data_IF_683206642364
#
_entry.id   IF_683206642364
#
_cell.length_a   1.000
_cell.length_b   1.000
_cell.length_c   1.000
_cell.angle_alpha   90.00
_cell.angle_beta   90.00
_cell.angle_gamma   90.00
#
_symmetry.space_group_name_H-M   'P 1'
#
loop_
_entity.id
_entity.type
_entity.pdbx_description
1 polymer ?
#
# COMPACT_ATOMS: atom_id res chain seq x y z
N UNK A 1 3.20 -15.63 2.00
CA UNK A 1 2.97 -16.76 1.48
C UNK A 1 3.57 -18.07 2.48
N UNK A 2 3.14 -19.13 2.20
CA UNK A 2 3.89 -20.13 2.57
C UNK A 2 3.66 -21.70 1.94
N UNK A 3 4.50 -22.80 2.06
CA UNK A 3 4.56 -23.92 1.25
C UNK A 3 3.83 -24.92 2.11
N UNK A 4 2.52 -25.54 1.59
CA UNK A 4 1.64 -25.86 2.44
C UNK A 4 2.15 -27.25 2.54
N UNK A 5 2.68 -28.33 1.60
CA UNK A 5 2.98 -29.05 0.68
C UNK A 5 3.64 -29.29 -0.58
N UNK A 6 4.49 -30.31 -1.02
CA UNK A 6 5.35 -29.58 -2.01
C UNK A 6 4.58 -29.45 -3.02
N UNK A 7 5.13 -28.13 -3.72
CA UNK A 7 4.47 -27.72 -4.81
C UNK A 7 2.80 -26.89 -4.73
N UNK A 8 2.70 -26.66 -2.99
CA UNK A 8 1.25 -26.40 -2.67
C UNK A 8 1.71 -25.26 -1.75
N UNK A 9 1.49 -23.78 -1.90
CA UNK A 9 2.41 -22.59 -1.80
C UNK A 9 -0.07 -21.73 -0.99
N UNK A 10 0.73 -21.21 -0.08
CA UNK A 10 -0.88 -20.56 0.65
C UNK A 10 -0.15 -19.09 0.83
N UNK A 11 -1.12 -17.90 0.32
CA UNK A 11 -0.99 -16.56 0.77
C UNK A 11 -2.15 -15.96 0.86
N UNK A 12 -1.83 -15.14 2.15
CA UNK A 12 -2.98 -14.52 2.79
C UNK A 12 -2.52 -12.95 2.72
N UNK A 13 -3.86 -12.23 2.16
CA UNK A 13 -3.05 -10.38 1.89
C UNK A 13 -4.49 -9.67 2.85
N UNK A 14 -4.21 -8.89 2.98
CA UNK A 14 -5.53 -8.23 3.78
C UNK A 14 -5.24 -6.65 3.24
N UNK A 15 -6.04 -5.81 2.66
CA UNK A 15 -5.95 -4.59 1.99
C UNK A 15 -6.85 -4.03 2.45
N UNK A 16 -6.20 -2.40 2.95
CA UNK A 16 -7.23 -1.47 3.75
C UNK A 16 -7.45 -0.56 2.90
N UNK A 17 -8.73 -0.05 1.63
CA UNK A 17 -8.79 0.77 0.88
C UNK A 17 -9.49 2.24 1.22
N UNK A 18 -9.48 3.14 0.98
CA UNK A 18 -10.00 4.34 0.68
C UNK A 18 -10.44 4.94 -0.55
N UNK A 19 -11.59 5.29 -0.53
CA UNK A 19 -11.80 6.36 -1.52
C UNK A 19 -12.96 7.20 -1.52
N UNK A 20 -12.83 8.78 -1.69
CA UNK A 20 -13.26 9.56 -1.50
C UNK A 20 -14.49 10.14 -3.22
N UNK A 21 -15.13 9.51 -3.37
CA UNK A 21 -16.04 10.13 -4.50
C UNK A 21 -16.39 11.41 -4.89
N UNK A 22 -15.76 12.20 -5.78
CA UNK A 22 -15.98 13.65 -6.41
C UNK A 22 -17.41 13.80 -6.48
N UNK A 23 -17.85 15.35 -5.66
CA UNK A 23 -19.19 15.90 -5.81
C UNK A 23 -20.22 14.79 -4.81
N UNK A 24 -19.80 14.34 -3.96
CA UNK A 24 -20.60 13.66 -3.34
C UNK A 24 -19.88 13.48 -1.56
N UNK A 25 -20.38 14.29 -0.22
CA UNK A 25 -20.21 14.36 0.43
C UNK A 25 -19.86 13.00 1.48
N UNK A 26 -19.72 11.58 0.51
CA UNK A 26 -19.11 10.52 0.89
C UNK A 26 -17.54 10.17 0.79
N UNK A 27 -17.11 10.12 1.92
CA UNK A 27 -15.78 8.75 2.10
C UNK A 27 -16.35 7.69 1.87
N UNK A 28 -15.68 6.75 1.11
CA UNK A 28 -15.80 5.54 0.95
C UNK A 28 -14.87 4.27 1.39
N UNK A 29 -14.89 2.92 2.30
CA UNK A 29 -14.01 3.08 3.10
C UNK A 29 -14.10 1.52 3.04
N UNK A 30 -13.06 0.41 2.40
CA UNK A 30 -13.41 -0.99 2.64
C UNK A 30 -11.75 -1.58 2.99
N UNK A 31 -12.38 -2.57 3.60
CA UNK A 31 -11.21 -3.56 4.19
C UNK A 31 -11.27 -4.97 3.41
N UNK A 32 -10.65 -5.39 2.78
CA UNK A 32 -11.00 -6.45 1.97
C UNK A 32 -9.56 -7.87 2.74
N UNK A 33 -9.79 -9.09 2.55
CA UNK A 33 -8.69 -9.91 2.43
C UNK A 33 -8.83 -10.92 1.49
N UNK A 34 -7.83 -11.47 1.17
CA UNK A 34 -7.79 -12.42 -0.08
C UNK A 34 -6.74 -13.76 0.65
N UNK A 35 -7.45 -15.02 0.12
CA UNK A 35 -6.52 -16.25 0.43
C UNK A 35 -6.39 -16.62 -0.76
N UNK A 36 -4.59 -16.73 -1.49
CA UNK A 36 -4.55 -17.53 -2.67
C UNK A 36 -3.74 -18.94 -2.07
N UNK A 37 -4.27 -19.83 -3.15
CA UNK A 37 -3.86 -21.17 -2.85
C UNK A 37 -3.28 -20.99 -4.65
N UNK A 38 -1.94 -21.86 -4.89
CA UNK A 38 -1.40 -22.49 -5.64
C UNK A 38 -0.83 -23.67 -5.89
N UNK A 39 -1.10 -24.23 -7.04
CA UNK A 39 -0.27 -25.61 -7.11
C UNK A 39 0.73 -25.44 -8.27
N UNK A 40 1.78 -26.08 -8.20
CA UNK A 40 3.04 -26.43 -9.13
C UNK A 40 2.44 -27.78 -9.37
N UNK A 41 2.66 -27.70 -10.52
CA UNK A 41 2.14 -29.56 -11.34
C UNK A 41 3.15 -29.60 -12.49
N UNK A 42 3.78 -30.77 -12.78
CA UNK A 42 4.74 -31.30 -13.74
C UNK A 42 6.02 -30.80 -13.41
N UNK A 43 6.92 -30.78 -12.15
CA UNK A 43 7.79 -29.95 -12.26
C UNK A 43 7.58 -28.84 -12.52
N UNK A 44 6.61 -27.83 -12.02
CA UNK A 44 6.78 -26.43 -12.17
C UNK A 44 6.12 -26.11 -13.49
N UNK A 45 6.47 -27.16 -14.30
CA UNK A 45 5.86 -26.73 -15.87
C UNK A 45 4.39 -25.92 -16.26
N UNK A 46 3.42 -26.23 -14.86
CA UNK A 46 2.43 -25.92 -15.03
C UNK A 46 2.00 -24.79 -13.69
N UNK A 47 0.70 -23.97 -13.58
CA UNK A 47 0.76 -23.88 -12.28
C UNK A 47 -0.54 -23.53 -12.43
N UNK A 48 -1.62 -23.73 -11.47
CA UNK A 48 -2.48 -23.26 -11.26
C UNK A 48 -2.75 -22.54 -9.85
N UNK A 49 -3.87 -21.65 -9.92
CA UNK A 49 -4.46 -21.01 -8.50
C UNK A 49 -5.88 -20.52 -8.75
N UNK A 50 -5.73 -20.32 -7.57
CA UNK A 50 -7.04 -19.72 -7.25
C UNK A 50 -6.77 -18.98 -5.82
N UNK A 51 -7.68 -17.42 -6.54
CA UNK A 51 -7.99 -16.72 -5.49
C UNK A 51 -9.40 -16.38 -4.62
N UNK A 52 -9.57 -16.08 -3.33
CA UNK A 52 -10.97 -16.04 -3.07
C UNK A 52 -10.77 -14.70 -1.99
N UNK A 53 -11.51 -13.60 -1.86
CA UNK A 53 -11.42 -12.30 -1.79
C UNK A 53 -12.60 -11.80 -1.01
N UNK A 54 -12.55 -11.93 0.03
CA UNK A 54 -14.13 -10.95 0.67
C UNK A 54 -13.74 -9.52 1.28
N UNK A 55 -15.05 -9.13 1.64
CA UNK A 55 -14.70 -7.48 2.57
C UNK A 55 -15.48 -7.71 3.72
N UNK A 56 -13.97 -7.75 4.62
CA UNK A 56 -14.34 -7.24 6.28
C UNK A 56 -14.85 -6.36 6.65
N UNK A 57 -14.95 -5.40 5.91
CA UNK A 57 -16.02 -3.96 6.64
C UNK A 57 -15.88 -3.05 5.00
N UNK A 58 -16.76 -2.45 5.39
CA UNK A 58 -16.91 -1.36 4.34
C UNK A 58 -17.79 -0.46 4.91
N UNK A 59 -17.48 1.20 4.22
CA UNK A 59 -18.17 2.18 4.85
C UNK A 59 -18.40 3.00 3.57
N UNK A 60 -19.64 3.97 3.43
CA UNK A 60 -20.06 4.64 2.55
C UNK A 60 -21.03 3.70 1.51
N UNK A 61 -21.41 4.37 0.65
CA UNK A 61 -22.35 3.59 -0.55
C UNK A 61 -21.58 3.21 -1.56
N UNK A 62 -20.70 1.42 -1.08
CA UNK A 62 -19.66 1.02 -1.95
C UNK A 62 -20.29 -0.46 -1.75
N UNK A 63 -20.52 -1.39 -3.01
CA UNK A 63 -20.70 -2.64 -2.95
C UNK A 63 -19.35 -3.30 -2.27
N UNK A 64 -19.94 -4.79 -1.57
CA UNK A 64 -19.12 -5.68 -1.39
C UNK A 64 -18.53 -6.23 -2.25
N UNK A 65 -17.11 -6.49 -2.20
CA UNK A 65 -16.04 -6.45 -3.21
C UNK A 65 -15.79 -7.87 -2.83
N UNK A 66 -16.49 -9.05 -2.76
CA UNK A 66 -16.53 -10.61 -2.64
C UNK A 66 -15.91 -10.95 -4.20
N UNK A 67 -14.86 -11.64 -4.42
CA UNK A 67 -14.39 -12.29 -5.76
C UNK A 67 -13.39 -13.24 -5.54
N UNK A 68 -13.88 -14.59 -6.91
CA UNK A 68 -13.34 -15.72 -7.01
C UNK A 68 -12.78 -15.54 -8.20
N UNK A 69 -11.06 -16.06 -8.26
CA UNK A 69 -10.40 -15.84 -9.27
C UNK A 69 -9.58 -17.25 -9.97
N UNK A 70 -9.06 -17.44 -10.58
CA UNK A 70 -8.95 -18.71 -11.02
C UNK A 70 -8.12 -18.77 -12.32
N UNK A 71 -6.82 -18.77 -11.99
CA UNK A 71 -5.69 -18.51 -13.51
C UNK A 71 -4.93 -19.90 -13.29
N UNK A 72 -4.35 -20.33 -14.78
CA UNK A 72 -3.33 -20.88 -15.10
C UNK A 72 -2.33 -20.63 -15.61
N UNK A 73 -1.50 -20.94 -15.60
CA UNK A 73 0.39 -20.78 -16.45
C UNK A 73 0.62 -22.20 -16.65
N UNK A 74 1.03 -21.69 -18.03
CA UNK A 74 1.61 -23.28 -18.66
C UNK A 74 3.12 -22.70 -19.35
N UNK A 75 3.88 -23.08 -19.07
CA UNK A 75 4.82 -23.46 -20.06
C UNK A 75 4.95 -24.51 -20.83
N UNK A 76 4.39 -23.72 -22.26
CA UNK A 76 3.94 -24.43 -23.53
C UNK A 76 4.89 -25.02 -24.41
N UNK A 77 6.32 -24.64 -24.44
CA UNK A 77 7.68 -24.84 -24.76
C UNK A 77 8.43 -24.38 -23.66
N UNK A 78 9.95 -24.70 -24.49
CA UNK A 78 10.79 -24.67 -23.60
C UNK A 78 11.00 -22.73 -23.36
N UNK A 79 10.53 -22.28 -24.89
CA UNK A 79 10.62 -20.12 -24.81
C UNK A 79 9.05 -19.83 -24.64
N UNK A 80 8.26 -20.60 -24.61
CA UNK A 80 6.47 -19.82 -24.49
C UNK A 80 6.09 -20.29 -22.96
N UNK A 81 5.55 -19.22 -22.21
CA UNK A 81 5.08 -19.40 -20.97
C UNK A 81 3.46 -18.64 -21.42
N UNK A 82 2.63 -19.40 -21.10
CA UNK A 82 1.24 -18.37 -21.46
C UNK A 82 0.45 -18.48 -20.29
N UNK A 83 -0.08 -17.50 -19.89
CA UNK A 83 -0.86 -17.06 -18.48
C UNK A 83 -2.68 -17.44 -18.96
N UNK A 84 -3.49 -17.34 -18.07
CA UNK A 84 -5.12 -17.23 -18.52
C UNK A 84 -5.24 -17.23 -16.85
N UNK A 85 -5.94 -15.87 -16.30
CA UNK A 85 -6.68 -16.05 -15.53
C UNK A 85 -8.20 -15.36 -15.68
N UNK A 86 -9.09 -15.49 -15.02
CA UNK A 86 -10.65 -15.16 -14.42
C UNK A 86 -11.33 -14.57 -13.57
N UNK A 87 -11.84 -14.20 -13.50
CA UNK A 87 -12.76 -13.84 -12.31
C UNK A 87 -14.48 -13.58 -12.02
N UNK A 88 -14.92 -13.48 -10.96
CA UNK A 88 -16.14 -13.24 -10.52
C UNK A 88 -16.37 -12.45 -9.38
N UNK A 89 -16.76 -11.39 -9.17
CA UNK A 89 -17.37 -10.85 -8.00
C UNK A 89 -18.68 -9.96 -8.13
N UNK A 90 -19.02 -9.64 -6.88
CA UNK A 90 -20.23 -8.80 -6.93
C UNK A 90 -20.07 -7.72 -7.50
N UNK A 91 -19.05 -7.38 -7.99
CA UNK A 91 -18.96 -5.69 -8.06
C UNK A 91 -18.69 -6.01 -10.32
N UNK A 92 -18.36 -7.29 -10.29
CA UNK A 92 -18.77 -7.55 -11.62
C UNK A 92 -17.60 -8.62 -12.26
N UNK A 93 -17.18 -9.06 -13.34
CA UNK A 93 -15.89 -10.20 -13.85
C UNK A 93 -15.38 -9.45 -14.96
N UNK A 94 -14.03 -10.41 -14.80
CA UNK A 94 -13.41 -9.78 -15.56
C UNK A 94 -12.20 -11.15 -15.73
N UNK A 95 -10.61 -10.89 -16.31
CA UNK A 95 -10.07 -11.88 -16.53
C UNK A 95 -9.09 -10.96 -17.71
N UNK A 96 -7.74 -12.16 -17.47
CA UNK A 96 -6.31 -11.63 -18.78
C UNK A 96 -5.69 -13.01 -19.00
N UNK A 97 -4.88 -12.92 -20.16
CA UNK A 97 -4.20 -13.54 -21.05
C UNK A 97 -2.77 -12.94 -20.86
N UNK A 98 -2.07 -13.71 -20.44
CA UNK A 98 -0.19 -13.23 -21.13
C UNK A 98 0.46 -14.16 -21.69
N UNK A 99 1.21 -13.80 -22.41
CA UNK A 99 2.25 -14.84 -22.98
C UNK A 99 3.92 -13.70 -22.38
N UNK A 100 4.53 -14.56 -22.60
CA UNK A 100 5.79 -14.84 -22.69
C UNK A 100 6.86 -15.29 -23.58
N UNK A 101 7.65 -14.53 -24.44
CA UNK A 101 8.33 -15.57 -25.78
C UNK A 101 10.09 -15.09 -25.26
N UNK A 102 10.73 -16.23 -25.30
CA UNK A 102 11.81 -15.97 -24.80
C UNK A 102 12.48 -16.25 -26.45
N UNK A 103 13.26 -15.19 -26.54
CA UNK A 103 14.05 -15.22 -28.16
C UNK A 103 14.89 -16.29 -28.19
N UNK A 104 15.84 -15.78 -27.15
CA UNK A 104 17.12 -16.54 -26.87
C UNK A 104 17.17 -16.08 -25.23
N UNK A 105 18.18 -16.63 -25.12
CA UNK A 105 18.86 -16.96 -23.38
C UNK A 105 18.59 -15.26 -22.51
N UNK A 106 18.93 -14.34 -23.56
CA UNK A 106 18.95 -12.65 -23.12
C UNK A 106 17.74 -11.92 -23.47
N UNK A 107 17.19 -12.22 -24.70
CA UNK A 107 15.72 -11.15 -25.25
C UNK A 107 14.79 -12.13 -24.92
N UNK A 108 13.38 -11.76 -24.54
CA UNK A 108 12.21 -11.78 -24.44
C UNK A 108 11.17 -10.89 -25.16
N UNK A 109 10.18 -11.22 -25.27
CA UNK A 109 9.04 -10.67 -25.58
C UNK A 109 7.82 -10.85 -24.78
N UNK A 110 6.93 -10.07 -23.89
CA UNK A 110 5.47 -10.26 -22.95
C UNK A 110 4.53 -9.57 -23.57
N UNK A 111 3.45 -10.25 -23.25
CA UNK A 111 2.04 -8.91 -23.72
C UNK A 111 1.46 -9.59 -22.13
N UNK A 112 0.82 -8.76 -21.68
CA UNK A 112 -0.77 -9.20 -20.55
C UNK A 112 -1.40 -8.25 -21.35
N UNK A 113 -2.79 -8.45 -21.06
CA UNK A 113 -4.07 -7.77 -20.85
C UNK A 113 -4.98 -8.68 -20.51
N UNK A 114 -5.63 -7.47 -19.62
CA UNK A 114 -6.45 -7.46 -18.33
C UNK A 114 -7.54 -6.81 -18.87
N UNK A 115 -8.96 -7.46 -18.42
CA UNK A 115 -10.18 -6.58 -18.97
C UNK A 115 -11.20 -6.98 -18.00
N UNK A 116 -11.31 -5.98 -16.49
CA UNK A 116 -12.07 -5.74 -15.39
C UNK A 116 -13.56 -5.07 -15.90
N UNK A 117 -14.26 -5.55 -15.62
CA UNK A 117 -15.92 -5.02 -15.57
C UNK A 117 -16.23 -5.15 -14.06
N UNK A 118 -15.60 -3.87 -13.75
CA UNK A 118 -16.57 -2.98 -12.11
C UNK A 118 -17.60 -2.49 -11.98
N UNK A 119 -18.70 -2.81 -11.52
CA UNK A 119 -20.12 -2.22 -11.47
C UNK A 119 -19.73 -0.58 -11.21
N UNK A 120 -18.86 -0.11 -10.07
CA UNK A 120 -18.50 1.05 -9.68
C UNK A 120 -17.73 2.62 -10.66
N UNK A 121 -16.80 1.62 -10.84
CA UNK A 121 -15.91 2.35 -11.93
C UNK A 121 -15.76 1.73 -13.69
N UNK A 122 -16.97 1.01 -14.06
CA UNK A 122 -17.13 0.68 -15.49
C UNK A 122 -16.00 -0.57 -16.06
N UNK A 123 -15.65 -0.47 -17.44
CA UNK A 123 -14.83 -0.72 -17.43
C UNK A 123 -13.86 -0.87 -17.78
N UNK A 124 -12.47 -1.62 -17.27
CA UNK A 124 -11.28 -1.02 -17.47
C UNK A 124 -10.22 -2.25 -17.89
N UNK A 125 -9.70 -1.80 -19.28
CA UNK A 125 -8.65 -2.39 -20.09
C UNK A 125 -7.46 -2.23 -19.74
N UNK A 126 -6.58 -2.87 -19.32
CA UNK A 126 -4.94 -2.58 -19.29
C UNK A 126 -4.42 -3.68 -20.25
N UNK A 127 -3.63 -2.90 -21.17
CA UNK A 127 -2.44 -3.58 -22.42
C UNK A 127 -1.36 -3.71 -22.09
N UNK A 128 -0.33 -4.33 -21.62
CA UNK A 128 1.13 -4.28 -21.79
C UNK A 128 1.49 -4.84 -22.69
N UNK A 129 2.59 -4.31 -23.90
CA UNK A 129 3.35 -5.09 -25.00
C UNK A 129 4.68 -4.75 -24.75
N UNK A 130 5.90 -5.81 -24.27
CA UNK A 130 6.68 -5.17 -23.94
C UNK A 130 8.06 -6.23 -24.68
N UNK A 131 9.38 -5.50 -24.36
CA UNK A 131 10.45 -6.63 -24.62
C UNK A 131 11.60 -6.28 -23.75
N UNK A 132 12.45 -7.02 -23.58
CA UNK A 132 13.48 -7.23 -22.34
C UNK A 132 14.59 -7.92 -22.94
N UNK A 133 15.74 -7.03 -23.19
CA UNK A 133 17.32 -7.74 -23.70
C UNK A 133 18.41 -7.23 -22.74
N UNK A 134 18.79 -8.08 -22.03
CA UNK A 134 19.75 -8.23 -20.73
C UNK A 134 21.67 -8.41 -22.18
N UNK A 135 22.00 -7.84 -22.58
CA UNK A 135 23.60 -8.40 -22.50
C UNK A 135 24.51 -8.63 -21.58
N UNK A 136 24.70 -8.82 -20.96
CA UNK A 136 24.59 -9.47 -19.72
C UNK A 136 24.06 -9.66 -18.66
N UNK A 137 24.79 -10.63 -17.68
CA UNK A 137 23.76 -11.22 -16.44
C UNK A 137 23.28 -10.10 -15.58
N UNK A 138 23.91 -9.00 -15.67
CA UNK A 138 24.49 -7.83 -14.90
C UNK A 138 23.13 -6.27 -15.43
N UNK A 139 23.18 -6.68 -16.92
CA UNK A 139 22.41 -5.56 -17.67
C UNK A 139 21.30 -6.09 -18.13
N UNK A 140 20.04 -5.18 -17.93
CA UNK A 140 18.68 -5.29 -18.04
C UNK A 140 18.00 -4.13 -19.05
N UNK A 141 18.07 -4.21 -20.55
CA UNK A 141 17.20 -2.91 -21.16
C UNK A 141 15.71 -3.26 -21.25
N UNK A 142 14.94 -2.58 -20.77
CA UNK A 142 13.37 -2.73 -21.30
C UNK A 142 12.57 -1.79 -21.92
N UNK A 143 11.76 -2.30 -22.94
CA UNK A 143 10.87 -1.22 -23.56
C UNK A 143 9.68 -1.54 -22.87
N UNK A 144 8.48 -1.09 -22.74
CA UNK A 144 6.98 -1.32 -22.43
C UNK A 144 6.38 -0.23 -23.26
N UNK A 145 5.26 -0.75 -24.09
CA UNK A 145 3.74 0.31 -24.14
C UNK A 145 2.86 -0.62 -23.59
N UNK A 146 2.40 0.66 -23.08
CA UNK A 146 1.20 0.57 -21.80
C UNK A 146 -0.30 1.18 -22.79
N UNK A 147 -1.31 0.47 -22.43
CA UNK A 147 -2.85 0.87 -22.83
C UNK A 147 -3.56 1.05 -22.08
N UNK A 148 -3.95 1.70 -20.94
CA UNK A 148 -5.03 2.08 -19.94
C UNK A 148 -6.65 2.81 -20.36
N UNK A 149 -7.84 1.90 -20.49
CA UNK A 149 -9.10 2.59 -20.59
C UNK A 149 -9.66 2.29 -19.77
N UNK A 150 -10.41 3.06 -18.90
CA UNK A 150 -11.80 3.09 -18.34
C UNK A 150 -12.71 3.69 -18.80
N UNK A 151 -13.97 3.90 -18.21
CA UNK A 151 -15.20 3.97 -18.54
C UNK A 151 -15.07 5.59 -19.49
N UNK A 152 -14.16 6.75 -18.61
CA UNK A 152 -14.01 7.85 -18.94
C UNK A 152 -12.88 8.45 -19.21
N UNK A 153 -11.61 7.56 -19.59
CA UNK A 153 -10.38 7.88 -19.18
C UNK A 153 -9.47 6.77 -20.20
N UNK A 154 -8.71 7.47 -21.03
CA UNK A 154 -7.95 6.64 -22.00
C UNK A 154 -6.04 6.94 -21.65
N UNK A 155 -5.57 6.32 -21.18
CA UNK A 155 -3.75 6.96 -21.06
C UNK A 155 -2.93 5.91 -21.95
N UNK A 156 -2.30 6.61 -22.62
CA UNK A 156 -1.00 5.50 -23.46
C UNK A 156 0.46 5.95 -22.94
N UNK A 157 1.08 4.79 -22.87
CA UNK A 157 2.53 5.23 -22.23
C UNK A 157 3.55 4.28 -23.10
N UNK A 158 4.44 4.78 -23.44
CA UNK A 158 5.85 3.97 -23.78
C UNK A 158 6.50 4.59 -22.70
N UNK A 159 7.17 3.47 -22.29
CA UNK A 159 8.10 3.13 -21.29
C UNK A 159 9.80 2.80 -21.28
N UNK A 160 10.67 2.94 -21.24
CA UNK A 160 11.66 2.64 -21.69
C UNK A 160 12.86 2.69 -19.99
N UNK A 161 13.44 1.51 -20.02
CA UNK A 161 14.75 1.51 -18.75
C UNK A 161 15.31 0.37 -18.77
N UNK A 162 16.13 0.85 -17.92
CA UNK A 162 17.36 0.23 -17.58
C UNK A 162 17.49 -0.43 -16.58
N UNK A 163 17.95 -1.42 -16.19
CA UNK A 163 18.37 -2.07 -14.40
C UNK A 163 19.62 -2.56 -14.59
N UNK A 164 20.65 -2.01 -13.61
CA UNK A 164 22.04 -2.27 -13.49
C UNK A 164 21.95 -3.35 -11.80
N UNK A 165 22.07 -4.23 -12.15
CA UNK A 165 22.32 -5.19 -10.88
C UNK A 165 24.54 -5.45 -11.20
N UNK A 166 25.33 -4.72 -10.08
CA UNK A 166 26.62 -4.88 -10.55
C UNK A 166 27.08 -6.02 -10.01
N UNK A 167 26.78 -6.75 -9.08
CA UNK A 167 26.52 -7.52 -7.52
C UNK A 167 25.33 -7.92 -7.29
N UNK A 168 25.23 -8.78 -6.50
CA UNK A 168 23.90 -9.31 -5.43
C UNK A 168 22.92 -8.08 -4.66
N UNK A 169 24.43 -7.64 -3.88
CA UNK A 169 23.52 -6.44 -2.84
C UNK A 169 23.32 -5.22 -3.73
N UNK A 170 23.29 -4.83 -5.12
CA UNK A 170 23.16 -3.34 -5.72
C UNK A 170 22.12 -3.56 -6.74
N UNK A 171 21.01 -3.24 -6.68
CA UNK A 171 20.22 -3.07 -8.16
C UNK A 171 19.36 -1.40 -8.33
N UNK A 172 20.26 -0.97 -9.43
CA UNK A 172 19.65 0.58 -9.94
C UNK A 172 19.23 0.32 -11.48
N UNK A 173 18.21 1.34 -11.50
CA UNK A 173 17.04 1.51 -12.06
C UNK A 173 16.83 2.96 -12.46
N UNK A 174 17.07 3.07 -14.07
CA UNK A 174 16.59 4.22 -14.55
C UNK A 174 15.54 3.97 -15.30
N UNK A 175 14.73 4.76 -15.26
CA UNK A 175 13.63 4.68 -16.80
C UNK A 175 12.84 5.98 -16.57
N UNK A 176 12.70 6.24 -18.10
CA UNK A 176 11.76 7.20 -18.40
C UNK A 176 9.88 7.05 -19.45
N UNK A 177 9.21 7.35 -19.39
CA UNK A 177 7.90 7.04 -19.90
C UNK A 177 7.17 8.52 -20.08
N UNK A 178 7.19 8.06 -21.24
CA UNK A 178 5.83 9.26 -22.24
C UNK A 178 4.88 8.49 -22.66
N UNK A 179 3.86 9.50 -22.23
CA UNK A 179 2.05 9.23 -22.79
C UNK A 179 1.13 9.96 -22.88
N UNK A 180 0.17 9.61 -22.93
CA UNK A 180 -1.09 10.61 -23.61
C UNK A 180 -1.98 10.38 -22.17
N UNK A 181 -2.89 11.44 -21.47
CA UNK A 181 -3.96 10.84 -20.55
C UNK A 181 -4.93 11.68 -21.51
N UNK A 182 -5.95 11.28 -21.86
CA UNK A 182 -7.67 11.77 -22.51
C UNK A 182 -8.55 11.23 -21.18
N UNK A 183 -9.12 12.45 -20.93
CA UNK A 183 -10.11 12.56 -19.98
C UNK A 183 -11.34 12.85 -20.83
N UNK A 184 -12.68 12.03 -20.54
CA UNK A 184 -13.74 13.18 -20.74
C UNK A 184 -14.47 14.02 -20.11
N UNK A 185 -14.70 14.98 -20.13
CA UNK A 185 -14.85 16.29 -19.25
C UNK A 185 -17.07 15.81 -19.58
N UNK A 186 -17.29 15.81 -18.47
CA UNK A 186 -19.32 16.05 -18.70
C UNK A 186 -19.38 17.31 -18.93
N UNK A 187 -20.79 17.02 -19.64
CA UNK A 187 -20.99 18.41 -20.12
C UNK A 187 -21.60 19.71 -19.66
N UNK A 188 -20.99 19.95 -18.72
CA UNK A 188 -21.08 21.17 -17.73
C UNK A 188 -20.10 22.59 -17.50
N UNK A 189 -18.88 21.72 -18.07
CA UNK A 189 -17.54 22.27 -18.54
C UNK A 189 -17.59 22.85 -20.23
N UNK A 190 -18.50 22.58 -21.40
CA UNK A 190 -18.12 23.51 -22.85
C UNK A 190 -17.21 22.52 -23.19
N UNK A 191 -16.33 21.97 -23.01
CA UNK A 191 -14.87 21.15 -23.06
C UNK A 191 -15.73 19.52 -22.72
N UNK A 192 -15.57 18.46 -24.12
CA UNK A 192 -15.83 17.24 -24.48
C UNK A 192 -14.90 16.50 -23.31
N UNK A 193 -13.74 16.94 -23.76
CA UNK A 193 -12.47 15.76 -23.23
C UNK A 193 -11.40 17.07 -23.27
N UNK A 194 -10.39 16.58 -22.07
CA UNK A 194 -9.06 17.05 -21.70
C UNK A 194 -8.06 16.19 -22.33
N UNK A 195 -7.09 16.66 -22.70
CA UNK A 195 -6.06 15.84 -23.08
C UNK A 195 -4.18 16.44 -22.56
N UNK A 196 -3.87 15.64 -22.02
CA UNK A 196 -2.54 16.22 -21.74
C UNK A 196 -1.49 15.00 -21.90
N UNK A 197 -0.20 15.49 -22.24
CA UNK A 197 1.40 14.92 -22.53
C UNK A 197 1.54 14.59 -20.85
N UNK A 198 2.05 13.13 -20.77
CA UNK A 198 2.59 13.21 -19.63
C UNK A 198 4.33 12.21 -19.84
N UNK A 199 5.36 12.91 -18.80
CA UNK A 199 6.54 12.36 -18.95
C UNK A 199 6.89 12.28 -17.77
N UNK A 200 7.28 11.29 -17.58
CA UNK A 200 7.98 10.63 -15.88
C UNK A 200 9.66 9.90 -16.65
N UNK A 201 9.67 10.82 -15.51
CA UNK A 201 11.63 10.39 -15.18
C UNK A 201 11.93 9.07 -13.76
N UNK A 202 12.26 8.04 -14.03
CA UNK A 202 12.18 7.35 -12.54
C UNK A 202 13.58 6.91 -12.35
N UNK A 203 13.81 7.36 -11.21
CA UNK A 203 15.44 6.59 -10.78
C UNK A 203 15.19 6.04 -9.55
N UNK A 204 15.25 4.50 -9.70
CA UNK A 204 15.24 3.37 -8.40
C UNK A 204 16.98 3.26 -7.66
N UNK A 205 17.08 3.30 -6.88
CA UNK A 205 18.51 2.22 -5.85
C UNK A 205 17.95 1.42 -4.88
N UNK A 206 18.31 0.13 -5.40
CA UNK A 206 18.01 -0.65 -4.08
C UNK A 206 19.50 -1.27 -3.54
N UNK A 207 20.03 -1.28 -2.01
CA UNK A 207 20.81 -2.09 -1.70
C UNK A 207 20.47 -3.14 -0.41
N UNK A 208 20.93 -3.98 -0.61
CA UNK A 208 20.54 -5.05 -0.28
C UNK A 208 21.49 -6.19 0.82
N UNK A 209 21.84 -6.72 1.84
CA UNK A 209 22.94 -7.31 2.54
C UNK A 209 22.32 -8.09 3.53
N UNK A 210 23.04 -8.77 4.25
CA UNK A 210 22.55 -9.50 5.48
C UNK A 210 22.12 -8.57 6.71
N UNK A 211 23.10 -7.46 6.90
CA UNK A 211 22.76 -6.36 7.50
C UNK A 211 22.21 -5.37 7.58
N UNK A 212 21.61 -4.76 6.30
CA UNK A 212 21.29 -3.46 5.94
C UNK A 212 20.84 -3.58 4.72
N UNK A 213 19.15 -3.25 4.11
CA UNK A 213 18.39 -2.95 3.61
C UNK A 213 17.97 -1.38 3.24
N UNK A 214 18.53 -1.14 2.19
CA UNK A 214 18.54 0.09 1.67
C UNK A 214 17.56 -0.02 0.55
N UNK A 215 16.29 1.10 0.48
CA UNK A 215 15.46 1.15 -1.22
C UNK A 215 15.17 2.73 -1.32
N UNK A 216 15.60 3.31 -2.73
CA UNK A 216 15.22 4.56 -2.79
C UNK A 216 14.50 4.25 -3.79
N UNK A 217 13.69 5.25 -4.08
CA UNK A 217 13.06 6.00 -5.43
C UNK A 217 12.90 7.63 -5.42
N UNK A 218 13.06 7.79 -6.96
CA UNK A 218 12.89 9.36 -7.16
C UNK A 218 11.84 9.67 -8.49
N UNK A 219 10.72 9.96 -8.46
CA UNK A 219 10.26 10.30 -9.56
C UNK A 219 10.10 12.04 -10.12
N UNK A 220 10.70 12.00 -11.03
CA UNK A 220 9.74 13.59 -12.01
C UNK A 220 8.88 13.29 -13.15
N UNK A 221 7.77 14.26 -12.60
CA UNK A 221 6.66 14.02 -13.44
C UNK A 221 6.47 15.31 -14.26
N UNK A 222 5.93 15.30 -15.40
CA UNK A 222 5.55 16.70 -16.20
C UNK A 222 4.08 16.38 -16.99
N UNK A 223 3.63 17.14 -16.80
CA UNK A 223 2.38 16.89 -17.64
C UNK A 223 1.54 18.17 -18.11
N UNK A 224 1.48 18.02 -19.62
CA UNK A 224 0.91 18.93 -20.27
C UNK A 224 0.18 19.11 -20.86
N UNK A 225 -0.68 19.78 -21.40
CA UNK A 225 -1.82 20.63 -22.19
C UNK A 225 -3.01 21.42 -21.68
N UNK A 226 -4.40 20.57 -21.15
CA UNK A 226 -5.26 21.60 -20.84
C UNK A 226 -5.20 21.44 -19.53
N UNK A 227 -4.19 20.78 -18.51
CA UNK A 227 -3.67 21.38 -17.42
C UNK A 227 -2.11 20.94 -17.48
N UNK A 228 -1.36 21.81 -16.81
CA UNK A 228 -0.14 21.78 -16.64
C UNK A 228 0.47 21.62 -15.25
N UNK A 229 1.04 20.52 -15.05
CA UNK A 229 0.92 20.06 -13.50
C UNK A 229 2.78 19.49 -13.12
N UNK A 230 3.85 19.31 -12.43
CA UNK A 230 4.75 19.31 -12.23
C UNK A 230 4.52 18.45 -10.71
N UNK A 231 5.36 16.96 -10.73
CA UNK A 231 5.28 17.07 -9.14
C UNK A 231 6.72 15.49 -9.63
N UNK A 232 7.12 16.17 -8.06
CA UNK A 232 8.56 15.51 -7.12
C UNK A 232 7.78 14.50 -6.06
N UNK A 233 8.06 13.39 -6.55
CA UNK A 233 7.59 12.04 -5.83
C UNK A 233 9.26 11.43 -4.99
N UNK A 234 9.90 11.38 -3.86
CA UNK A 234 10.78 10.37 -3.69
C UNK A 234 10.27 9.44 -2.23
N UNK A 235 10.38 8.61 -2.28
CA UNK A 235 10.54 7.33 -1.08
C UNK A 235 11.83 6.65 -0.93
N UNK A 236 11.93 6.44 0.62
CA UNK A 236 12.94 6.21 0.87
C UNK A 236 13.19 5.02 2.12
N UNK A 237 13.78 4.14 2.25
CA UNK A 237 13.31 2.95 3.13
C UNK A 237 14.60 2.19 3.49
N UNK A 238 15.09 2.89 4.83
CA UNK A 238 16.62 2.12 5.52
C UNK A 238 15.83 1.33 6.75
N UNK A 239 16.53 -0.18 6.58
CA UNK A 239 16.43 -1.40 7.66
C UNK A 239 17.55 -1.77 8.21
N UNK A 240 18.04 -2.16 8.90
CA UNK A 240 19.16 -2.99 9.85
C UNK A 240 18.51 -4.30 9.97
N UNK A 241 19.66 -4.81 9.75
CA UNK A 241 18.99 -5.99 10.37
C UNK A 241 19.82 -6.40 12.10
N UNK A 242 18.99 -6.86 12.30
CA UNK A 242 19.37 -7.18 14.31
C UNK A 242 20.66 -7.64 14.48
N UNK A 243 21.30 -5.87 14.62
CA UNK A 243 22.91 -7.03 15.17
C UNK A 243 22.92 -6.45 17.01
N UNK A 244 23.39 -8.03 17.62
CA UNK A 244 22.98 -7.73 19.07
C UNK A 244 21.43 -8.45 18.89
N UNK A 245 20.89 -7.06 20.09
CA UNK A 245 19.48 -6.65 20.73
C UNK A 245 19.16 -5.42 20.01
N UNK A 246 19.20 -4.69 19.00
CA UNK A 246 19.09 -3.89 18.56
C UNK A 246 18.78 -3.81 16.82
N UNK A 247 17.83 -3.14 16.19
CA UNK A 247 17.51 -2.93 15.03
C UNK A 247 16.68 -1.41 14.83
N UNK A 248 17.44 -1.49 13.40
CA UNK A 248 16.85 0.55 12.90
C UNK A 248 15.90 0.18 11.87
N UNK A 249 15.33 1.78 11.73
CA UNK A 249 14.85 2.09 10.45
C UNK A 249 14.69 3.06 10.15
N UNK A 250 14.51 3.33 9.43
CA UNK A 250 14.38 4.98 8.94
C UNK A 250 13.34 4.97 7.94
N UNK A 251 12.65 6.56 7.35
CA UNK A 251 11.72 6.34 6.35
C UNK A 251 11.60 7.58 5.95
N UNK A 252 11.52 7.96 4.86
CA UNK A 252 11.44 9.29 4.44
C UNK A 252 11.05 9.22 3.05
N UNK A 253 9.26 10.02 2.76
CA UNK A 253 8.10 10.02 1.41
C UNK A 253 8.30 11.46 1.80
N UNK A 254 8.53 12.01 0.32
CA UNK A 254 7.93 12.97 -0.12
C UNK A 254 7.37 13.14 -1.58
N UNK A 255 6.41 14.18 -1.67
CA UNK A 255 5.78 14.42 -2.90
C UNK A 255 5.28 15.99 -2.87
N UNK A 256 5.80 16.98 -3.98
CA UNK A 256 5.05 18.08 -4.25
C UNK A 256 4.40 18.08 -5.96
N UNK A 257 3.54 18.56 -5.97
CA UNK A 257 2.57 18.84 -7.00
C UNK A 257 2.52 20.58 -7.20
N UNK A 258 2.93 21.46 -8.21
CA UNK A 258 2.80 21.81 -8.93
C UNK A 258 2.02 22.37 -10.20
N UNK A 259 0.89 23.22 -9.90
CA UNK A 259 0.15 23.77 -10.66
C UNK A 259 0.78 24.49 -11.63
N UNK A 260 1.04 24.76 -13.11
CA UNK A 260 2.10 25.97 -13.95
C UNK A 260 0.98 27.26 -14.36
N UNK A 261 -0.59 26.80 -14.57
CA UNK A 261 -1.47 27.19 -15.38
C UNK A 261 -2.05 28.55 -14.02
N UNK A 262 -1.69 28.03 -12.77
CA UNK A 262 -2.00 29.06 -11.46
C UNK A 262 -1.35 30.12 -10.69
N UNK A 263 0.20 30.20 -12.15
CA UNK A 263 1.39 30.92 -11.49
C UNK A 263 2.24 30.37 -10.78
N UNK A 264 2.63 29.25 -11.17
CA UNK A 264 3.26 28.29 -9.67
C UNK A 264 3.09 27.63 -8.66
N UNK A 265 1.11 27.69 -8.23
CA UNK A 265 0.70 27.38 -6.90
C UNK A 265 1.29 26.06 -6.94
N UNK A 266 1.43 25.68 -5.37
CA UNK A 266 1.87 24.74 -5.08
C UNK A 266 0.34 23.73 -4.76
N UNK A 267 -0.03 22.48 -5.06
CA UNK A 267 -1.69 21.93 -5.83
C UNK A 267 -1.42 20.70 -4.29
N UNK A 268 -0.32 20.56 -3.78
CA UNK A 268 -0.05 19.41 -3.06
C UNK A 268 1.14 19.24 -2.47
N UNK A 269 1.43 19.47 -1.00
CA UNK A 269 2.83 19.08 -0.62
C UNK A 269 3.15 18.29 0.34
N UNK A 270 3.33 17.02 0.43
CA UNK A 270 3.46 16.08 1.35
C UNK A 270 5.08 15.42 1.92
N UNK A 271 5.16 15.71 3.05
CA UNK A 271 6.42 15.48 3.81
C UNK A 271 6.26 14.19 5.29
N UNK A 272 6.49 12.92 4.74
CA UNK A 272 6.49 11.86 6.14
C UNK A 272 8.48 11.78 6.29
N UNK A 273 8.39 11.63 7.70
CA UNK A 273 10.00 11.27 8.32
C UNK A 273 9.62 10.46 9.48
N UNK A 274 10.19 9.29 9.46
CA UNK A 274 10.04 8.75 10.35
C UNK A 274 11.65 7.57 11.07
N UNK A 275 12.28 7.57 12.19
CA UNK A 275 13.19 6.96 12.30
C UNK A 275 12.63 5.77 13.53
N UNK A 276 12.72 4.94 13.54
CA UNK A 276 12.43 3.92 14.46
C UNK A 276 13.48 3.03 15.07
N UNK A 277 13.54 2.11 16.28
CA UNK A 277 14.19 1.23 16.76
C UNK A 277 13.36 -0.04 17.47
N UNK A 278 14.03 -1.32 17.30
CA UNK A 278 13.59 -2.52 17.74
C UNK A 278 14.81 -3.21 19.17
N UNK A 279 14.13 -3.46 20.20
CA UNK A 279 15.05 -3.55 20.52
C UNK A 279 14.88 -5.14 21.23
N UNK A 280 15.47 -6.08 20.75
CA UNK A 280 14.93 -7.15 20.61
C UNK A 280 16.09 -8.25 21.27
N UNK A 281 16.32 -8.50 22.83
CA UNK A 281 17.51 -9.27 23.56
C UNK A 281 17.59 -11.07 23.05
N UNK A 282 18.41 -11.13 23.00
CA UNK A 282 18.14 -12.89 22.53
C UNK A 282 18.84 -13.29 23.72
N UNK A 283 19.42 -13.10 24.37
CA UNK A 283 20.10 -13.52 25.75
C UNK A 283 18.48 -13.64 26.81
N UNK A 284 17.56 -12.83 26.66
CA UNK A 284 16.27 -12.44 27.50
C UNK A 284 15.06 -12.40 26.77
N UNK A 285 14.67 -13.09 25.76
CA UNK A 285 13.64 -12.86 25.06
C UNK A 285 12.00 -12.54 25.22
N UNK A 286 12.37 -12.18 27.11
CA UNK A 286 11.01 -11.94 27.82
C UNK A 286 10.73 -10.28 27.36
N UNK A 287 11.41 -9.51 27.36
CA UNK A 287 11.54 -7.92 26.92
C UNK A 287 11.62 -8.05 25.32
N UNK A 288 10.53 -7.05 24.95
CA UNK A 288 10.85 -6.29 23.43
C UNK A 288 10.42 -4.88 23.63
N UNK A 289 10.96 -4.09 22.84
CA UNK A 289 10.58 -2.76 23.13
C UNK A 289 11.21 -2.01 21.57
N UNK A 290 9.98 -1.34 21.17
CA UNK A 290 9.80 -0.33 19.85
C UNK A 290 9.33 0.63 20.01
N UNK A 291 10.45 1.87 20.05
CA UNK A 291 10.46 3.31 19.64
C UNK A 291 10.27 3.83 18.03
N UNK A 292 9.45 4.65 17.93
CA UNK A 292 9.00 5.47 16.80
C UNK A 292 8.83 6.62 17.07
N UNK A 293 9.13 7.29 15.86
CA UNK A 293 9.13 8.95 15.73
C UNK A 293 8.77 9.12 14.37
N UNK A 294 8.00 10.14 14.50
CA UNK A 294 7.29 10.60 12.82
C UNK A 294 6.97 11.96 12.54
N UNK A 295 7.51 12.06 11.67
CA UNK A 295 7.07 13.72 11.48
C UNK A 295 6.25 13.72 9.95
N UNK A 296 5.04 14.34 9.93
CA UNK A 296 4.32 14.49 8.65
C UNK A 296 3.67 15.26 8.66
N UNK A 297 3.73 16.24 7.50
CA UNK A 297 3.56 17.74 7.06
C UNK A 297 2.69 17.29 5.61
N UNK A 298 1.56 17.94 5.42
CA UNK A 298 0.42 18.03 4.35
C UNK A 298 -0.23 17.06 4.35
N UNK A 299 -1.17 16.63 3.33
CA UNK A 299 -2.47 15.60 3.19
C UNK A 299 -2.35 14.29 2.71
N UNK A 300 -2.99 13.91 2.75
CA UNK A 300 -3.16 12.39 2.96
C UNK A 300 -2.42 11.63 1.83
N UNK A 301 -1.06 11.04 2.61
CA UNK A 301 -0.16 10.04 1.71
C UNK A 301 -0.20 9.32 0.46
N UNK A 302 -1.77 8.56 0.28
CA UNK A 302 -1.77 7.03 -0.03
C UNK A 302 -2.28 7.78 -1.72
N UNK A 303 -2.79 9.25 -1.75
CA UNK A 303 -3.46 9.64 -3.08
C UNK A 303 -2.34 10.23 -3.95
N UNK A 304 -0.89 10.37 -3.29
CA UNK A 304 0.09 11.01 -3.79
C UNK A 304 1.39 9.69 -4.35
N UNK A 305 1.37 8.96 -3.34
CA UNK A 305 2.42 7.53 -3.94
C UNK A 305 2.10 6.65 -4.27
N UNK A 306 0.68 6.13 -4.54
CA UNK A 306 0.21 5.03 -5.27
C UNK A 306 -0.35 5.20 -6.68
N UNK A 307 0.03 6.47 -6.75
CA UNK A 307 -0.79 6.99 -8.69
C UNK A 307 0.56 6.61 -9.39
N UNK A 308 0.79 5.57 -10.29
CA UNK A 308 1.15 5.47 -11.41
C UNK A 308 -0.19 5.94 -12.35
N UNK A 309 -1.32 6.24 -11.39
CA UNK A 309 -2.87 6.50 -11.71
C UNK A 309 -3.19 7.53 -12.08
N UNK A 310 -3.81 7.85 -13.30
CA UNK A 310 -4.73 8.86 -14.02
C UNK A 310 -5.59 9.89 -13.15
N UNK A 311 -5.60 9.57 -11.89
CA UNK A 311 -6.08 10.42 -10.72
C UNK A 311 -5.76 11.27 -9.95
N UNK A 312 -4.70 12.22 -10.77
CA UNK A 312 -4.03 13.44 -10.11
C UNK A 312 -5.42 14.31 -10.69
N UNK A 313 -5.82 14.47 -11.73
CA UNK A 313 -6.69 15.34 -12.07
C UNK A 313 -8.09 15.58 -11.33
N UNK A 314 -8.46 14.86 -10.32
CA UNK A 314 -9.41 14.68 -9.69
C UNK A 314 -9.34 15.60 -8.28
N UNK A 315 -8.22 16.10 -7.87
CA UNK A 315 -7.75 16.86 -7.05
C UNK A 315 -7.37 18.22 -7.39
N UNK A 316 -6.89 18.22 -8.84
CA UNK A 316 -7.25 19.96 -9.01
C UNK A 316 -7.95 21.48 -8.39
N UNK A 317 -9.40 20.69 -7.88
CA UNK A 317 -9.91 21.97 -7.32
C UNK A 317 -9.82 21.04 -5.72
N UNK A 318 -8.98 21.46 -5.14
CA UNK A 318 -9.04 22.10 -3.42
C UNK A 318 -10.38 22.29 -3.11
N UNK A 319 -11.19 21.40 -2.91
CA UNK A 319 -12.52 22.37 -2.06
C UNK A 319 -11.94 23.20 -0.71
N UNK A 320 -12.79 24.50 -0.36
CA UNK A 320 -11.79 25.57 0.52
C UNK A 320 -11.90 24.60 1.89
N UNK A 321 -12.05 23.50 2.19
CA UNK A 321 -12.30 22.84 3.49
C UNK A 321 -11.46 21.89 3.44
N UNK A 322 -9.73 21.94 2.24
CA UNK A 322 -9.07 21.04 2.72
C UNK A 322 -8.34 21.36 3.74
N UNK A 323 -7.87 20.76 5.04
CA UNK A 323 -6.95 21.23 5.88
C UNK A 323 -5.62 20.64 5.26
N UNK A 324 -4.46 21.83 6.03
CA UNK A 324 -2.98 21.61 6.05
C UNK A 324 -2.77 20.94 7.50
N UNK A 325 -1.66 19.79 7.60
CA UNK A 325 -1.60 19.31 8.62
C UNK A 325 -0.11 19.34 9.00
N UNK A 326 0.26 19.25 9.97
CA UNK A 326 1.88 18.86 10.46
C UNK A 326 2.02 18.56 11.59
N UNK A 327 2.27 17.84 12.35
CA UNK A 327 2.77 17.06 13.46
C UNK A 327 4.37 16.40 13.92
N UNK A 328 4.11 15.71 14.71
CA UNK A 328 5.19 15.01 15.11
C UNK A 328 4.36 14.17 16.53
N UNK A 329 4.97 12.74 15.99
CA UNK A 329 4.53 11.66 16.49
C UNK A 329 5.57 11.00 17.34
N UNK A 330 5.62 11.06 18.70
CA UNK A 330 6.19 9.65 19.72
C UNK A 330 5.77 8.61 19.86
N UNK A 331 5.94 7.64 19.90
CA UNK A 331 5.39 6.37 20.06
C UNK A 331 6.78 5.42 20.92
N UNK A 332 6.16 4.49 21.81
CA UNK A 332 7.02 3.55 22.52
C UNK A 332 6.38 2.58 22.90
N UNK A 333 6.40 1.20 22.78
CA UNK A 333 5.37 0.33 22.48
C UNK A 333 6.62 -0.96 23.17
N UNK A 334 5.93 -2.04 24.21
CA UNK A 334 7.08 -2.67 25.17
C UNK A 334 5.93 -4.14 24.72
N UNK A 335 6.62 -5.01 25.25
CA UNK A 335 6.36 -6.02 25.86
C UNK A 335 6.66 -6.77 26.75
N UNK A 336 6.36 -7.63 27.63
CA UNK A 336 7.35 -8.33 28.50
C UNK A 336 6.10 -9.70 28.92
N UNK A 337 6.99 -10.30 29.19
CA UNK A 337 6.58 -11.93 28.94
C UNK A 337 7.06 -12.61 30.34
N UNK A 338 5.34 -12.54 31.14
CA UNK A 338 5.95 -12.89 32.64
C UNK A 338 5.71 -14.36 32.94
N UNK A 339 5.27 -14.85 32.20
CA UNK A 339 5.59 -16.26 32.15
C UNK A 339 5.37 -16.81 30.62
N UNK A 340 5.40 -18.18 30.21
CA UNK A 340 5.01 -19.11 29.22
C UNK A 340 3.64 -18.75 28.82
N UNK A 341 2.25 -18.57 29.81
CA UNK A 341 1.00 -18.51 29.28
C UNK A 341 0.33 -16.92 29.47
N UNK A 342 1.37 -16.21 30.17
CA UNK A 342 0.71 -14.83 30.26
C UNK A 342 1.97 -13.67 29.98
N UNK A 343 1.98 -12.82 28.69
CA UNK A 343 2.27 -11.78 28.17
C UNK A 343 1.44 -10.53 28.32
N UNK A 344 2.27 -9.21 28.99
CA UNK A 344 1.81 -7.93 28.76
C UNK A 344 2.56 -6.76 27.73
N UNK A 345 1.47 -6.20 26.85
CA UNK A 345 1.79 -4.92 26.07
C UNK A 345 1.26 -3.71 26.56
N UNK A 346 2.70 -2.65 26.56
CA UNK A 346 2.41 -1.44 26.86
C UNK A 346 2.39 -0.20 25.47
N UNK A 347 2.02 0.55 25.24
CA UNK A 347 1.88 1.53 24.07
C UNK A 347 1.75 3.11 24.53
N UNK A 348 2.69 3.72 24.38
CA UNK A 348 2.50 5.39 24.61
C UNK A 348 2.67 5.81 23.62
N UNK A 349 1.85 6.96 23.34
CA UNK A 349 2.27 7.44 21.86
C UNK A 349 1.62 8.90 22.23
N UNK A 350 2.47 9.95 21.50
CA UNK A 350 2.01 11.37 21.84
C UNK A 350 2.31 11.73 20.66
N UNK A 351 1.05 12.62 20.42
CA UNK A 351 0.98 14.11 19.21
C UNK A 351 1.41 15.03 19.16
N UNK A 352 2.09 15.76 18.75
CA UNK A 352 2.21 17.41 18.59
C UNK A 352 1.71 17.91 17.44
N UNK A 353 0.47 17.94 17.30
CA UNK A 353 0.11 18.10 16.18
C UNK A 353 -0.58 20.14 15.79
N UNK A 354 -0.53 20.47 14.31
CA UNK A 354 -0.95 21.39 14.18
C UNK A 354 -1.73 21.57 13.24
N UNK A 355 -2.99 21.89 12.35
CA UNK A 355 -3.75 21.89 11.52
C UNK A 355 -4.21 23.42 11.37
N UNK A 356 -4.31 23.63 10.00
CA UNK A 356 -5.05 25.36 9.55
C UNK A 356 -5.78 24.58 8.34
N UNK A 357 -7.30 25.71 7.95
CA UNK A 357 -7.33 25.92 6.93
C UNK A 357 -6.35 25.79 5.38
N UNK A 358 -6.68 25.87 4.37
CA UNK A 358 -5.87 26.23 3.79
C UNK A 358 -6.46 27.36 3.11
N UNK A 359 -4.89 28.31 2.85
CA UNK A 359 -5.16 29.39 2.74
C UNK A 359 -4.98 30.47 4.37
N UNK A 360 -5.62 29.97 5.04
CA UNK A 360 -5.19 30.81 6.23
C UNK A 360 -3.88 30.67 6.76
N UNK A 361 -3.38 31.77 7.56
CA UNK A 361 -2.05 31.89 8.40
C UNK A 361 -2.41 31.13 9.49
N UNK A 362 -3.23 30.76 10.30
CA UNK A 362 -3.52 30.37 11.43
C UNK A 362 -3.42 29.06 11.52
N UNK A 363 -2.82 28.44 12.73
CA UNK A 363 -2.56 27.18 13.18
C UNK A 363 -3.17 26.90 14.51
N UNK A 364 -4.08 26.09 14.42
CA UNK A 364 -4.74 25.60 15.75
C UNK A 364 -3.98 24.23 15.90
N UNK A 365 -3.62 24.52 17.21
CA UNK A 365 -3.17 22.98 18.24
C UNK A 365 -4.28 21.52 17.93
N UNK A 366 -3.65 20.44 17.62
CA UNK A 366 -4.35 19.42 17.59
C UNK A 366 -3.77 18.08 18.23
N UNK A 367 -3.14 18.62 19.55
CA UNK A 367 -2.60 17.74 20.10
C UNK A 367 -2.82 16.41 20.60
N UNK A 368 -2.78 15.08 20.89
CA UNK A 368 -3.57 13.92 21.22
C UNK A 368 -2.18 13.14 21.75
N UNK A 369 -3.03 12.58 23.06
CA UNK A 369 -1.52 11.18 23.71
C UNK A 369 -2.63 10.08 23.84
N UNK A 370 -1.89 9.03 23.99
CA UNK A 370 -2.83 7.71 23.63
C UNK A 370 -1.88 6.87 24.56
N UNK A 371 -2.70 6.29 25.47
CA UNK A 371 -2.08 5.39 26.49
C UNK A 371 -2.86 3.68 25.73
N UNK A 372 -2.18 2.69 25.72
CA UNK A 372 -2.97 1.73 25.93
C UNK A 372 -1.99 0.27 26.98
N UNK A 373 -2.60 -0.62 27.12
CA UNK A 373 -2.42 -1.74 28.45
C UNK A 373 -3.23 -2.96 27.30
N UNK A 374 -2.54 -4.21 27.18
CA UNK A 374 -2.82 -5.27 26.40
C UNK A 374 -2.66 -6.64 27.35
N UNK A 375 -2.84 -7.51 27.82
CA UNK A 375 -2.91 -8.43 28.34
C UNK A 375 -3.55 -10.01 27.25
N UNK A 376 -2.33 -10.51 27.31
CA UNK A 376 -2.39 -11.69 26.61
C UNK A 376 -2.46 -12.98 27.22
N UNK A 377 -3.54 -13.88 26.96
CA UNK A 377 -3.22 -15.66 27.96
C UNK A 377 -3.28 -16.34 27.16
N UNK A 378 -2.45 -17.53 27.22
CA UNK A 378 -2.56 -18.65 26.44
C UNK A 378 -3.19 -19.29 27.26
N UNK A 379 -4.60 -19.52 26.98
CA UNK A 379 -5.41 -20.37 27.35
C UNK A 379 -4.89 -22.04 27.67
N UNK A 380 -4.70 -22.40 26.43
CA UNK A 380 -3.65 -23.38 25.57
C UNK A 380 -2.96 -23.45 24.85
N UNK A 381 -2.75 -24.81 24.07
CA UNK A 381 -1.91 -24.92 23.34
C UNK A 381 -2.27 -24.24 21.70
N UNK A 382 -3.93 -23.82 21.87
CA UNK A 382 -4.90 -23.67 20.42
C UNK A 382 -5.37 -22.27 20.70
N UNK A 383 -5.67 -21.87 21.73
CA UNK A 383 -6.52 -20.63 22.39
C UNK A 383 -5.62 -19.71 22.96
N UNK A 384 -5.61 -18.40 22.82
CA UNK A 384 -5.02 -17.30 23.45
C UNK A 384 -6.38 -16.63 23.19
N UNK A 385 -6.26 -15.89 24.72
CA UNK A 385 -7.44 -14.40 24.89
C UNK A 385 -6.73 -13.19 24.94
N UNK A 386 -7.33 -11.99 24.49
CA UNK A 386 -6.41 -10.63 24.62
C UNK A 386 -7.59 -9.64 24.97
N UNK A 387 -7.18 -9.22 26.23
CA UNK A 387 -8.01 -7.89 26.34
C UNK A 387 -6.82 -6.57 26.27
N UNK A 388 -7.56 -5.59 25.76
CA UNK A 388 -6.63 -4.15 25.75
C UNK A 388 -7.36 -3.08 26.15
N UNK A 389 -6.80 -2.13 27.08
CA UNK A 389 -7.68 -0.62 27.89
C UNK A 389 -7.06 0.14 26.86
N UNK A 390 -7.43 1.54 26.30
CA UNK A 390 -6.93 2.21 25.55
C UNK A 390 -7.39 3.48 26.72
N UNK A 391 -6.80 4.35 26.44
CA UNK A 391 -7.34 6.16 26.90
C UNK A 391 -6.64 7.21 26.25
N UNK A 392 -7.11 7.62 25.04
CA UNK A 392 -7.03 8.78 24.90
C UNK A 392 -7.02 10.22 24.75
N UNK A 393 -6.44 11.12 25.24
CA UNK A 393 -6.75 12.22 25.80
C UNK A 393 -6.04 13.21 24.53
N UNK A 394 -7.27 14.63 24.13
CA UNK A 394 -6.86 15.33 23.07
C UNK A 394 -6.84 16.48 23.64
N UNK A 395 -6.28 17.05 23.29
CA UNK A 395 -5.57 18.49 24.38
C UNK A 395 -6.12 19.64 24.05
N UNK A 396 -6.75 19.85 22.60
CA UNK A 396 -7.43 21.37 22.24
C UNK A 396 -8.81 21.06 22.76
N UNK A 397 -9.44 20.22 22.95
CA UNK A 397 -10.84 19.32 23.45
C UNK A 397 -10.92 19.32 24.22
N UNK A 398 -10.26 19.04 25.27
CA UNK A 398 -9.90 18.69 26.73
C UNK A 398 -10.94 17.59 26.64
N UNK A 399 -10.85 17.17 26.07
CA UNK A 399 -11.85 15.54 26.14
C UNK A 399 -10.37 14.05 26.00
N UNK A 400 -11.41 13.13 26.75
CA UNK A 400 -10.85 12.08 26.55
C UNK A 400 -11.63 10.83 25.98
N UNK A 401 -11.11 9.67 25.72
CA UNK A 401 -11.71 8.92 25.04
C UNK A 401 -11.24 7.25 25.82
N UNK A 402 -11.92 6.12 26.13
CA UNK A 402 -11.67 5.16 26.64
C UNK A 402 -12.16 4.15 26.36
N UNK A 403 -11.79 3.08 26.49
CA UNK A 403 -12.50 1.69 25.76
C UNK A 403 -11.69 0.69 25.50
N UNK A 404 -12.22 -0.48 25.54
CA UNK A 404 -11.53 -1.58 25.78
C UNK A 404 -11.63 -2.52 24.24
N UNK A 405 -10.69 -3.61 23.69
CA UNK A 405 -10.86 -4.14 22.69
C UNK A 405 -10.81 -5.43 23.37
N UNK A 406 -11.20 -6.60 22.80
CA UNK A 406 -10.84 -7.98 23.36
C UNK A 406 -10.88 -8.51 21.95
N UNK A 407 -10.40 -10.07 21.96
CA UNK A 407 -10.26 -11.05 20.81
C UNK A 407 -9.85 -12.41 21.40
N UNK A 408 -10.57 -12.88 20.82
CA UNK A 408 -9.78 -14.56 20.81
C UNK A 408 -9.26 -15.11 19.57
N UNK A 409 -7.96 -15.80 20.07
CA UNK A 409 -7.21 -16.12 18.80
C UNK A 409 -7.42 -17.58 19.08
N UNK A 410 -7.39 -18.37 17.83
CA UNK A 410 -6.86 -19.90 17.62
C UNK A 410 -5.74 -20.31 16.72
N UNK A 411 -4.80 -21.04 17.36
CA UNK A 411 -3.79 -21.45 16.59
C UNK A 411 -4.18 -22.66 15.72
N UNK A 412 -3.36 -22.23 14.31
CA UNK A 412 -4.16 -23.02 13.18
C UNK A 412 -3.07 -23.58 12.82
N UNK A 413 -1.98 -24.53 12.86
CA UNK A 413 -1.34 -25.21 12.90
C UNK A 413 0.43 -24.94 13.51
N UNK A 414 1.26 -24.73 13.11
CA UNK A 414 2.47 -24.19 13.40
C UNK A 414 2.78 -22.38 12.97
N UNK A 415 2.37 -21.62 11.89
CA UNK A 415 2.83 -20.68 11.32
C UNK A 415 1.08 -19.89 11.28
N UNK A 416 0.01 -20.08 11.76
CA UNK A 416 -0.74 -19.12 11.68
C UNK A 416 -1.95 -19.06 12.55
N UNK A 417 -2.67 -18.09 13.04
CA UNK A 417 -3.21 -17.99 14.33
C UNK A 417 -4.78 -17.21 13.42
N UNK A 418 -5.77 -17.25 13.72
CA UNK A 418 -7.15 -16.41 13.68
C UNK A 418 -7.81 -15.84 15.07
N UNK A 419 -7.55 -14.79 14.67
CA UNK A 419 -8.55 -14.33 15.83
C UNK A 419 -9.83 -13.65 15.68
N UNK A 420 -10.94 -13.69 16.49
CA UNK A 420 -12.04 -12.44 16.59
C UNK A 420 -12.04 -12.04 17.44
N UNK A 421 -12.65 -10.66 17.47
CA UNK A 421 -12.30 -9.66 18.48
C UNK A 421 -13.34 -8.45 18.09
N UNK A 422 -14.04 -7.71 19.01
CA UNK A 422 -14.68 -6.88 18.89
C UNK A 422 -13.77 -5.43 19.55
N UNK A 423 -14.04 -4.23 19.35
CA UNK A 423 -13.33 -2.92 19.26
C UNK A 423 -14.55 -2.21 20.11
N UNK A 424 -14.07 -1.64 21.22
CA UNK A 424 -15.58 -0.81 21.66
C UNK A 424 -15.05 0.61 21.68
N UNK A 425 -13.62 0.95 21.49
CA UNK A 425 -13.50 2.03 21.08
C UNK A 425 -14.11 2.72 19.73
N UNK A 426 -14.21 4.04 19.40
CA UNK A 426 -14.29 4.84 18.52
C UNK A 426 -13.54 5.43 17.59
N UNK A 427 -12.02 4.78 18.20
CA UNK A 427 -11.00 6.13 17.36
C UNK A 427 -9.98 5.22 17.76
N UNK A 428 -8.78 5.53 16.31
CA UNK A 428 -7.49 4.69 16.51
C UNK A 428 -6.90 5.03 17.35
N UNK A 429 -5.40 3.74 17.38
CA UNK A 429 -4.38 3.64 18.02
C UNK A 429 -3.01 4.60 17.19
N UNK A 430 -3.87 4.69 16.00
CA UNK A 430 -2.53 5.76 14.92
C UNK A 430 -2.69 6.70 14.89
N UNK A 431 -1.98 7.76 15.99
CA UNK A 431 -2.13 9.15 15.51
C UNK A 431 -1.72 9.85 15.37
N UNK A 432 -1.31 9.40 13.66
CA UNK A 432 -0.25 10.19 12.41
C UNK A 432 -2.32 10.33 11.56
N UNK A 433 -3.21 9.81 11.43
CA UNK A 433 -4.19 10.21 11.15
C UNK A 433 -5.35 10.91 11.48
N UNK A 434 -5.95 11.71 11.25
CA UNK A 434 -7.27 12.58 11.99
C UNK A 434 -8.44 12.16 12.00
N UNK A 435 -8.62 11.09 11.29
CA UNK A 435 -9.95 10.69 10.84
C UNK A 435 -9.80 9.40 10.45
N UNK A 436 -10.35 8.39 12.25
CA UNK A 436 -10.66 7.24 12.07
C UNK A 436 -11.90 6.72 13.52
N UNK A 437 -13.01 5.72 12.70
CA UNK A 437 -13.43 5.29 13.00
C UNK A 437 -13.45 3.48 13.43
N UNK A 438 -13.40 3.11 14.71
CA UNK A 438 -12.69 1.79 14.48
C UNK A 438 -13.87 1.03 15.31
N UNK A 439 -14.71 1.32 15.95
CA UNK A 439 -15.92 0.41 16.82
C UNK A 439 -16.60 -0.61 16.25
N UNK A 440 -16.53 -2.36 16.32
CA UNK A 440 -17.05 -2.95 16.01
C UNK A 440 -16.12 -4.23 15.83
N UNK A 441 -17.04 -5.24 14.93
CA UNK A 441 -16.41 -6.66 15.21
C UNK A 441 -15.14 -6.81 14.15
N UNK A 442 -14.18 -7.42 14.55
CA UNK A 442 -12.97 -7.38 13.50
C UNK A 442 -12.03 -8.96 13.40
N UNK A 443 -12.00 -9.53 12.37
CA UNK A 443 -11.06 -10.95 12.22
C UNK A 443 -9.89 -10.66 12.03
N UNK A 444 -8.69 -11.26 13.03
CA UNK A 444 -7.33 -10.71 13.16
C UNK A 444 -6.69 -11.98 12.35
N UNK A 445 -5.65 -11.52 11.78
CA UNK A 445 -4.70 -12.92 10.77
C UNK A 445 -3.32 -13.02 11.48
N UNK A 446 -2.89 -14.18 11.85
CA UNK A 446 -1.54 -13.43 12.22
C UNK A 446 -0.69 -14.93 11.46
N UNK A 447 -0.05 -14.84 10.71
CA UNK A 447 1.28 -15.38 10.15
C UNK A 447 2.58 -15.46 10.73
N UNK A 448 2.85 -16.31 11.05
CA UNK A 448 4.69 -16.57 11.41
C UNK A 448 5.42 -17.39 10.30
N UNK A 449 5.92 -17.25 9.51
CA UNK A 449 7.27 -17.41 8.94
C UNK A 449 8.26 -16.98 8.97
#
# INVERSE_FOLDING_TARGET
>A
TEELQVGLKGTIEVQDRREKTFGTDGTTRETLAAVKVEKELSQGRHKIYGIVQGTLSREGDVKDNNKITLGFESQVSKKLRLGLEGFTSNRGNGGGISANYDLNDRASIYTKVTNDLDSNSGREINTTVGTKFAPTSKLELYSEKQYQSRSKEYETSDVYGVRYKPNRNHNFEISYSKGEVKKSLGTLTGKNSSINDRYVWTLGYGFENPNLEYKNKVEYRDEKGDTNLKQWVTTNRLKTSQKGDWSWMAQFDYAKTTGLDSGDKTLADFTEAAVGFAYRPIKHDRFNLFGKITFVRGLDPEDQFNKSDSNMNGRTQLDNDDYEQKSLVYSLEGVYEFSPKFETAFKVAHRKGELRYRGESDWFSSGATLYAVRGNYKINEKWQGQLEYRHLEVDTAKDSKAGWVTSLYRTLGTNAKVGLGYNWTDYNDDLTRLNYTSKGWFINLVGKW
#
